data_IF_728001423166
#
_entry.id   IF_728001423166
#
_cell.length_a   1.000
_cell.length_b   1.000
_cell.length_c   1.000
_cell.angle_alpha   90.00
_cell.angle_beta   90.00
_cell.angle_gamma   90.00
#
_symmetry.space_group_name_H-M   'P 1'
#
loop_
_entity.id
_entity.type
_entity.pdbx_description
1 polymer ?
#
# COMPACT_ATOMS: atom_id res chain seq x y z
N UNK A 1 38.26 20.60 -13.72
CA UNK A 1 38.07 19.94 -12.59
C UNK A 1 36.39 20.80 -12.19
N UNK A 2 35.58 19.91 -12.29
CA UNK A 2 34.30 20.02 -12.53
C UNK A 2 33.81 19.82 -11.37
N UNK A 3 33.40 21.03 -10.60
CA UNK A 3 32.99 20.43 -9.51
C UNK A 3 30.82 20.26 -9.46
N UNK A 4 31.27 18.28 -9.90
CA UNK A 4 29.11 18.23 -10.32
C UNK A 4 28.81 18.57 -8.99
N UNK A 5 28.17 19.93 -8.90
CA UNK A 5 27.21 19.84 -7.67
C UNK A 5 25.83 18.82 -7.68
N UNK A 6 26.30 18.48 -6.14
CA UNK A 6 25.19 17.53 -6.08
C UNK A 6 24.07 18.53 -5.42
N UNK A 7 23.07 18.28 -6.58
CA UNK A 7 21.45 19.40 -6.44
C UNK A 7 21.07 18.37 -5.01
N UNK A 8 20.66 19.75 -3.63
CA UNK A 8 20.38 19.22 -2.43
C UNK A 8 18.62 18.28 -2.79
N UNK A 9 18.01 18.73 -3.71
CA UNK A 9 16.56 18.03 -4.27
C UNK A 9 17.03 16.33 -4.58
N UNK A 10 17.98 16.44 -5.24
CA UNK A 10 18.01 14.86 -5.76
C UNK A 10 18.66 13.83 -4.40
N UNK A 11 19.07 14.39 -3.74
CA UNK A 11 19.93 13.55 -2.59
C UNK A 11 18.86 13.40 -1.53
N UNK A 12 17.70 14.22 -1.11
CA UNK A 12 16.47 14.14 -0.44
C UNK A 12 15.65 13.05 -1.19
N UNK A 13 15.33 13.09 -2.56
CA UNK A 13 14.49 11.92 -2.87
C UNK A 13 15.07 11.14 -3.08
N UNK A 14 16.73 10.38 -3.24
CA UNK A 14 17.05 9.59 -3.09
C UNK A 14 17.28 8.94 -1.84
N UNK A 15 17.29 9.42 -0.62
CA UNK A 15 17.16 9.20 1.09
C UNK A 15 15.96 8.45 1.05
N UNK A 16 14.47 9.45 0.60
CA UNK A 16 13.08 8.67 0.76
C UNK A 16 13.29 7.61 0.02
N UNK A 17 13.49 7.08 -1.43
CA UNK A 17 13.54 6.02 -1.85
C UNK A 17 14.55 5.08 -1.42
N UNK A 18 15.60 5.26 -0.84
CA UNK A 18 15.97 4.35 0.18
C UNK A 18 15.43 3.59 1.46
N UNK A 19 14.88 4.43 2.05
CA UNK A 19 14.00 4.36 3.35
C UNK A 19 12.68 3.62 2.79
N UNK A 20 12.04 4.08 1.71
CA UNK A 20 10.44 3.37 1.16
C UNK A 20 11.75 2.00 0.84
N UNK A 21 12.36 2.18 0.14
CA UNK A 21 13.06 0.44 -0.06
C UNK A 21 13.45 -0.60 1.15
N UNK A 22 13.90 0.26 2.24
CA UNK A 22 14.43 -0.96 3.29
C UNK A 22 12.67 -1.33 3.80
N UNK A 23 12.21 -0.21 4.33
CA UNK A 23 10.60 -0.28 4.57
C UNK A 23 9.96 -1.38 4.08
N UNK A 24 9.67 -1.24 2.71
CA UNK A 24 8.80 -2.25 1.90
C UNK A 24 9.83 -3.97 1.52
N UNK A 25 11.20 -3.86 1.76
CA UNK A 25 12.28 -5.48 1.97
C UNK A 25 11.82 -5.77 3.53
N UNK A 26 11.92 -4.75 4.03
CA UNK A 26 11.39 -5.29 5.50
C UNK A 26 9.68 -6.12 5.77
N UNK A 27 8.47 -5.13 5.31
CA UNK A 27 7.25 -6.02 5.01
C UNK A 27 7.04 -6.95 3.91
N UNK A 28 8.32 -7.06 3.56
CA UNK A 28 7.99 -8.48 2.19
C UNK A 28 8.56 -9.90 3.14
N UNK A 29 9.83 -9.52 3.73
CA UNK A 29 10.44 -10.52 4.58
C UNK A 29 9.10 -10.67 5.73
N UNK A 30 8.75 -9.94 6.36
CA UNK A 30 7.84 -10.45 7.48
C UNK A 30 6.62 -11.07 6.82
N UNK A 31 6.23 -10.01 5.77
CA UNK A 31 4.59 -11.34 4.91
C UNK A 31 5.58 -12.58 4.73
N UNK A 32 6.36 -12.93 4.33
CA UNK A 32 7.31 -14.13 3.59
C UNK A 32 7.07 -15.13 5.35
N UNK A 33 7.79 -14.39 6.10
CA UNK A 33 8.15 -14.78 7.68
C UNK A 33 6.60 -15.05 8.41
N UNK A 34 5.32 -14.79 7.86
CA UNK A 34 4.00 -14.44 8.56
C UNK A 34 3.30 -16.00 8.27
N UNK A 35 4.26 -17.27 8.19
CA UNK A 35 2.76 -18.21 7.97
C UNK A 35 2.52 -18.82 9.15
N UNK A 36 1.12 -19.29 8.72
CA UNK A 36 0.64 -19.41 10.13
C UNK A 36 0.35 -18.01 11.57
N UNK A 37 0.52 -17.11 11.29
CA UNK A 37 0.45 -15.88 12.03
C UNK A 37 -0.91 -15.54 11.28
N UNK A 38 -1.59 -14.25 12.26
CA UNK A 38 -3.17 -13.91 11.73
C UNK A 38 -2.50 -12.29 11.53
N UNK A 39 -3.26 -11.61 11.31
CA UNK A 39 -2.91 -10.31 11.16
C UNK A 39 -3.63 -9.52 12.20
N UNK A 40 -3.30 -8.38 12.31
CA UNK A 40 -3.55 -7.91 13.59
C UNK A 40 -5.17 -7.45 13.48
N UNK A 41 -6.36 -6.93 14.25
CA UNK A 41 -7.38 -6.79 14.49
C UNK A 41 -7.72 -5.35 13.87
N UNK A 42 -8.83 -4.94 13.35
CA UNK A 42 -9.25 -4.09 12.27
C UNK A 42 -9.00 -2.60 13.59
N UNK A 43 -9.18 -3.05 14.78
CA UNK A 43 -9.01 -1.40 15.53
C UNK A 43 -7.50 -1.28 15.98
N UNK A 44 -6.47 -2.20 15.69
CA UNK A 44 -5.22 -2.13 16.16
C UNK A 44 -4.82 -1.90 14.89
N UNK A 45 -5.16 -2.02 13.78
CA UNK A 45 -4.71 -1.96 12.36
C UNK A 45 -4.97 -0.97 11.70
N UNK A 46 -5.95 0.01 12.30
CA UNK A 46 -6.84 1.42 11.62
C UNK A 46 -6.10 2.50 12.82
N UNK A 47 -5.91 1.89 14.10
CA UNK A 47 -4.57 2.93 14.64
C UNK A 47 -3.72 3.19 14.13
N UNK A 48 -3.00 1.72 13.70
CA UNK A 48 -1.70 2.66 13.33
C UNK A 48 -1.57 2.63 11.85
N UNK A 49 -2.95 2.61 10.67
CA UNK A 49 -2.97 3.43 9.99
C UNK A 49 -3.39 4.88 10.08
N UNK A 50 -4.01 5.08 10.64
CA UNK A 50 -4.72 6.64 11.03
C UNK A 50 -3.32 7.26 11.41
N UNK A 51 -2.37 6.89 12.23
CA UNK A 51 -1.24 7.75 12.74
C UNK A 51 -0.63 7.94 11.45
N UNK A 52 -0.54 7.17 10.09
CA UNK A 52 0.42 6.98 9.38
C UNK A 52 -0.58 8.26 8.70
N UNK A 53 -1.39 8.00 8.30
CA UNK A 53 -2.21 9.01 6.85
C UNK A 53 -3.13 10.33 7.24
N UNK A 54 -3.04 10.41 8.52
CA UNK A 54 -2.78 11.97 9.21
C UNK A 54 -1.83 12.79 9.96
N UNK A 55 -0.44 12.10 9.30
CA UNK A 55 0.32 12.58 8.94
C UNK A 55 0.71 14.39 8.17
N UNK A 56 1.12 15.26 8.28
CA UNK A 56 1.03 16.11 7.72
C UNK A 56 1.68 16.32 6.16
N UNK A 57 2.79 15.02 6.48
CA UNK A 57 3.88 14.65 5.43
C UNK A 57 2.71 14.00 3.90
N UNK A 58 1.77 13.60 4.63
CA UNK A 58 0.79 12.41 3.46
C UNK A 58 -0.31 13.43 3.01
N UNK A 59 -0.51 14.56 3.05
CA UNK A 59 -1.35 15.85 2.45
C UNK A 59 -1.29 15.50 0.99
N UNK A 60 -2.10 14.69 0.51
CA UNK A 60 -2.73 14.52 -0.92
C UNK A 60 -3.02 15.63 -1.69
N UNK A 61 -2.21 16.38 -2.70
CA UNK A 61 -3.03 17.32 -3.63
C UNK A 61 -4.17 16.78 -4.37
N UNK A 62 -5.30 17.59 -4.74
CA UNK A 62 -6.89 16.97 -5.91
C UNK A 62 -5.85 16.53 -7.17
N UNK A 63 -4.87 17.23 -7.54
CA UNK A 63 -4.19 16.42 -8.93
C UNK A 63 -4.03 15.09 -8.74
N UNK A 64 -3.28 14.80 -7.75
CA UNK A 64 -2.15 13.79 -7.56
C UNK A 64 -3.92 12.42 -6.93
N UNK A 65 -4.49 13.11 -6.23
CA UNK A 65 -5.95 12.10 -5.70
C UNK A 65 -6.84 12.12 -7.10
N UNK A 66 -6.73 12.81 -8.70
CA UNK A 66 -7.36 12.38 -9.46
C UNK A 66 -7.06 12.08 -10.13
N UNK A 67 -5.23 11.85 -10.24
CA UNK A 67 -4.74 10.77 -10.60
C UNK A 67 -4.41 9.42 -10.74
N UNK A 68 -4.66 9.14 -8.99
CA UNK A 68 -4.75 7.70 -8.50
C UNK A 68 -5.79 7.16 -8.88
N UNK A 69 -7.38 7.87 -9.14
CA UNK A 69 -8.46 7.59 -8.83
C UNK A 69 -8.92 7.25 -10.26
N UNK A 70 -8.06 7.81 -11.15
CA UNK A 70 -8.22 7.68 -12.87
C UNK A 70 -7.62 6.24 -13.04
N UNK A 71 -6.32 5.88 -12.75
CA UNK A 71 -5.84 5.21 -12.69
C UNK A 71 -6.24 3.77 -12.49
N UNK A 72 -6.79 3.99 -11.25
CA UNK A 72 -7.47 2.85 -10.37
C UNK A 72 -8.92 2.64 -11.41
N UNK A 73 -9.67 3.43 -11.58
CA UNK A 73 -10.86 3.55 -12.39
C UNK A 73 -9.90 2.84 -13.87
N UNK A 74 -8.93 2.86 -14.44
CA UNK A 74 -8.67 2.45 -15.90
C UNK A 74 -8.58 0.78 -15.32
N UNK A 75 -8.44 0.55 -14.40
CA UNK A 75 -8.10 -0.83 -14.42
C UNK A 75 -9.20 -1.67 -14.23
N UNK A 76 -8.84 -3.22 -15.57
CA UNK A 76 -10.28 -4.23 -15.61
C UNK A 76 -9.85 -5.60 -13.96
N UNK A 77 -10.60 -5.43 -13.35
CA UNK A 77 -10.74 -6.30 -12.15
C UNK A 77 -10.37 -7.86 -12.26
N UNK A 78 -11.08 -8.52 -13.47
CA UNK A 78 -10.75 -9.79 -14.25
C UNK A 78 -9.44 -9.80 -14.67
N UNK A 79 -8.95 -8.58 -15.32
CA UNK A 79 -7.97 -9.10 -16.15
C UNK A 79 -6.45 -9.08 -14.73
N UNK A 80 -6.82 -8.50 -13.98
CA UNK A 80 -5.88 -8.13 -13.06
C UNK A 80 -6.05 -9.58 -12.04
N UNK A 81 -6.95 -9.78 -11.42
CA UNK A 81 -7.66 -11.26 -10.99
C UNK A 81 -6.94 -12.19 -11.66
N UNK A 82 -6.27 -12.25 -12.98
CA UNK A 82 -6.01 -13.51 -13.84
C UNK A 82 -4.73 -13.29 -13.97
N UNK A 83 -4.02 -11.81 -13.69
CA UNK A 83 -2.50 -11.80 -13.41
C UNK A 83 -2.18 -12.45 -12.09
N UNK A 84 -3.12 -11.88 -10.45
CA UNK A 84 -3.01 -12.43 -9.42
C UNK A 84 -2.90 -13.72 -9.39
N UNK A 85 -4.23 -14.40 -9.88
CA UNK A 85 -4.04 -16.04 -10.13
C UNK A 85 -3.05 -16.98 -10.80
N UNK A 86 -2.01 -16.12 -11.38
CA UNK A 86 -1.00 -16.45 -11.91
C UNK A 86 0.35 -16.86 -11.62
N UNK A 87 0.14 -16.10 -9.95
CA UNK A 87 1.07 -15.97 -9.20
C UNK A 87 1.51 -17.59 -8.30
N UNK A 88 0.83 -18.04 -8.81
CA UNK A 88 0.45 -19.71 -7.97
C UNK A 88 -1.35 -20.05 -7.48
N UNK A 89 -1.09 -21.44 -7.74
CA UNK A 89 -2.30 -22.08 -7.14
C UNK A 89 -2.84 -21.19 -5.99
N UNK A 90 -2.09 -21.21 -5.03
CA UNK A 90 -2.58 -20.51 -3.46
C UNK A 90 -3.32 -19.27 -3.53
N UNK A 91 -2.89 -18.70 -4.68
CA UNK A 91 -3.72 -17.26 -4.95
C UNK A 91 -5.09 -16.90 -5.71
N UNK A 92 -5.57 -18.59 -6.26
CA UNK A 92 -6.66 -18.53 -6.81
C UNK A 92 -7.41 -18.80 -5.72
N UNK A 93 -7.65 -17.87 -4.92
CA UNK A 93 -9.37 -17.87 -3.55
C UNK A 93 -10.37 -17.73 -4.35
N UNK A 94 -11.29 -17.96 -3.56
CA UNK A 94 -12.89 -17.67 -4.25
C UNK A 94 -13.44 -16.81 -4.35
N UNK A 95 -13.69 -16.22 -5.34
CA UNK A 95 -14.06 -14.54 -5.55
C UNK A 95 -13.06 -14.02 -5.83
N UNK A 96 -11.92 -14.59 -6.18
CA UNK A 96 -10.53 -13.48 -6.35
C UNK A 96 -10.88 -12.48 -7.11
N UNK A 97 -12.01 -12.36 -8.15
CA UNK A 97 -12.18 -11.02 -9.35
C UNK A 97 -13.12 -9.97 -8.40
N UNK A 98 -14.01 -10.34 -7.34
CA UNK A 98 -14.77 -9.55 -6.81
C UNK A 98 -13.65 -9.10 -5.73
N UNK A 99 -12.86 -9.98 -5.10
CA UNK A 99 -12.19 -9.21 -4.16
C UNK A 99 -11.24 -8.22 -4.56
N UNK A 100 -10.57 -8.50 -5.77
CA UNK A 100 -9.77 -7.42 -6.33
C UNK A 100 -10.80 -6.53 -6.98
N UNK A 101 -11.94 -6.35 -7.28
CA UNK A 101 -12.89 -5.10 -7.77
C UNK A 101 -12.83 -4.10 -6.13
N UNK A 102 -13.40 -4.95 -5.39
CA UNK A 102 -13.56 -4.80 -3.71
C UNK A 102 -12.30 -3.62 -3.45
N UNK A 103 -11.35 -4.08 -3.64
CA UNK A 103 -10.10 -3.77 -2.99
C UNK A 103 -9.52 -2.19 -3.75
N UNK A 104 -9.97 -2.30 -5.25
CA UNK A 104 -10.23 -1.24 -5.93
C UNK A 104 -11.04 -0.04 -5.31
N UNK A 105 -12.15 -0.28 -5.30
CA UNK A 105 -13.31 0.62 -4.76
C UNK A 105 -13.18 1.03 -3.28
N UNK A 106 -12.56 0.27 -2.95
CA UNK A 106 -12.54 0.74 -1.09
C UNK A 106 -11.00 1.81 -0.72
N UNK A 107 -9.92 1.28 -1.99
CA UNK A 107 -8.98 2.02 -2.02
C UNK A 107 -9.36 3.37 -2.54
N UNK A 108 -10.36 3.68 -3.88
CA UNK A 108 -10.55 4.74 -4.48
C UNK A 108 -11.42 5.35 -3.24
N UNK A 109 -12.24 4.82 -2.48
CA UNK A 109 -12.98 5.36 -1.01
C UNK A 109 -12.35 6.11 -0.34
N UNK A 110 -10.78 5.24 0.33
CA UNK A 110 -9.82 5.81 0.72
C UNK A 110 -9.03 7.23 0.20
N UNK A 111 -8.96 7.57 -0.70
CA UNK A 111 -8.05 8.32 -1.39
C UNK A 111 -9.29 9.69 -1.64
N UNK A 112 -10.52 9.38 -1.92
CA UNK A 112 -11.58 10.44 -1.72
C UNK A 112 -11.70 10.85 -0.54
N UNK A 113 -12.14 9.97 0.21
CA UNK A 113 -12.61 10.50 1.76
C UNK A 113 -11.87 10.55 3.41
N UNK A 114 -10.60 10.41 3.10
CA UNK A 114 -9.99 9.21 3.79
C UNK A 114 -10.52 8.24 4.79
N UNK A 115 -11.18 7.63 4.40
CA UNK A 115 -11.78 6.53 4.94
C UNK A 115 -11.58 5.23 4.65
N UNK A 116 -10.37 4.93 5.45
CA UNK A 116 -9.87 3.25 5.10
C UNK A 116 -10.38 2.52 5.80
N UNK A 117 -11.06 2.45 6.89
CA UNK A 117 -11.55 1.11 7.52
C UNK A 117 -12.84 0.65 6.88
N UNK A 118 -13.25 0.84 5.74
CA UNK A 118 -13.79 -0.17 5.16
C UNK A 118 -13.07 -1.23 4.13
N UNK A 119 -11.37 -0.60 3.65
CA UNK A 119 -10.47 -1.50 3.16
C UNK A 119 -10.03 -2.15 4.01
N UNK A 120 -9.60 -1.92 5.23
CA UNK A 120 -9.03 -2.94 6.54
C UNK A 120 -10.22 -3.76 6.57
N UNK A 121 -11.19 -3.68 6.70
CA UNK A 121 -12.48 -4.70 7.21
C UNK A 121 -12.88 -5.41 6.63
N UNK A 122 -12.15 -5.31 5.17
CA UNK A 122 -12.31 -6.03 3.13
C UNK A 122 -11.27 -7.04 3.75
N UNK A 123 -9.66 -6.96 4.17
CA UNK A 123 -8.68 -7.38 4.12
C UNK A 123 -9.23 -8.56 5.68
N UNK A 124 -10.02 -8.12 6.68
CA UNK A 124 -9.65 -8.98 7.88
C UNK A 124 -11.03 -9.42 7.57
N UNK A 125 -12.13 -9.55 7.01
CA UNK A 125 -13.10 -10.48 6.25
C UNK A 125 -12.89 -11.88 5.61
N UNK A 126 -11.53 -11.27 4.47
CA UNK A 126 -11.05 -12.81 4.50
C UNK A 126 -10.63 -14.02 5.00
N UNK A 127 -9.62 -13.22 5.79
CA UNK A 127 -9.00 -14.14 7.04
C UNK A 127 -10.23 -14.91 7.99
N UNK A 128 -11.33 -13.79 8.34
CA UNK A 128 -12.61 -14.58 9.01
C UNK A 128 -13.29 -15.37 8.26
N UNK A 129 -13.10 -15.55 7.00
CA UNK A 129 -13.62 -16.10 6.04
C UNK A 129 -12.49 -17.64 5.82
N UNK A 130 -11.09 -17.64 6.71
CA UNK A 130 -10.50 -18.94 6.01
C UNK A 130 -9.41 -18.51 5.55
N UNK A 131 -9.19 -17.67 5.07
CA UNK A 131 -7.88 -17.22 3.80
C UNK A 131 -6.84 -17.43 4.69
N UNK A 132 -5.67 -17.68 4.37
CA UNK A 132 -4.45 -17.53 5.29
C UNK A 132 -4.64 -16.12 5.23
N UNK A 133 -3.91 -15.45 6.44
CA UNK A 133 -3.38 -13.80 6.45
C UNK A 133 -2.04 -13.89 5.23
N UNK A 134 -1.24 -14.92 5.44
CA UNK A 134 -0.17 -14.34 4.20
C UNK A 134 -0.73 -14.71 2.48
N UNK A 135 -1.64 -15.34 2.62
CA UNK A 135 -2.77 -15.03 0.93
C UNK A 135 -3.27 -13.78 1.39
N UNK A 136 -4.18 -13.37 1.86
CA UNK A 136 -4.84 -12.36 2.27
C UNK A 136 -3.97 -10.91 1.47
N UNK A 137 -2.96 -10.86 2.63
CA UNK A 137 -2.17 -9.75 2.50
C UNK A 137 -1.23 -9.86 0.65
N UNK A 138 -1.14 -10.89 0.48
CA UNK A 138 -0.21 -11.22 -0.73
C UNK A 138 -1.43 -10.67 -1.78
N UNK A 139 -2.87 -11.14 -2.03
CA UNK A 139 -4.31 -11.12 -2.63
C UNK A 139 -3.97 -9.27 -2.96
N UNK A 140 -4.29 -9.02 -1.36
CA UNK A 140 -4.32 -7.44 -1.56
C UNK A 140 -3.07 -6.73 -2.26
N UNK A 141 -1.88 -6.69 -1.83
CA UNK A 141 -0.75 -6.57 -2.44
C UNK A 141 -0.49 -6.34 -3.97
N UNK A 142 -1.08 -7.86 -4.36
CA UNK A 142 -0.93 -8.28 -5.54
C UNK A 142 -1.73 -7.30 -6.79
N UNK A 143 -2.68 -7.00 -6.15
CA UNK A 143 -4.30 -6.18 -6.53
C UNK A 143 -3.93 -4.78 -6.44
N UNK A 144 -3.04 -4.37 -5.65
CA UNK A 144 -2.99 -2.78 -5.82
C UNK A 144 -1.10 -2.19 -6.87
N UNK A 145 -0.41 -3.27 -7.02
CA UNK A 145 0.88 -3.45 -7.48
C UNK A 145 0.79 -2.78 -9.23
N UNK A 146 0.22 -3.54 -9.87
CA UNK A 146 0.10 -2.85 -11.34
C UNK A 146 -0.46 -1.00 -11.82
N UNK A 147 -1.51 -1.13 -10.90
CA UNK A 147 -2.02 0.64 -10.96
C UNK A 147 -0.63 1.68 -10.41
N UNK A 148 0.16 1.30 -9.70
CA UNK A 148 0.95 2.02 -9.56
C UNK A 148 2.28 2.39 -10.34
N UNK A 149 2.04 1.65 -11.60
CA UNK A 149 2.38 1.93 -12.90
C UNK A 149 1.98 2.81 -14.22
N UNK A 150 0.91 2.78 -13.35
CA UNK A 150 -0.25 2.93 -14.81
C UNK A 150 -0.03 4.26 -15.28
N UNK A 151 0.36 4.86 -16.59
CA UNK A 151 0.67 5.49 -17.61
C UNK A 151 -0.48 7.19 -16.65
N UNK A 152 0.17 8.09 -16.36
CA UNK A 152 -0.40 9.25 -16.25
C UNK A 152 -0.44 9.38 -15.37
N UNK A 153 0.10 9.14 -13.88
CA UNK A 153 0.43 9.17 -12.62
C UNK A 153 2.01 10.24 -12.77
N UNK A 154 1.59 11.38 -12.12
CA UNK A 154 2.96 11.83 -11.43
C UNK A 154 3.85 11.17 -10.48
N UNK A 155 5.19 11.72 -10.54
CA UNK A 155 6.10 10.84 -9.24
C UNK A 155 5.46 10.82 -8.02
N UNK A 156 4.79 12.28 -7.61
CA UNK A 156 4.63 12.45 -6.92
C UNK A 156 3.27 11.55 -6.10
N UNK A 157 1.95 11.17 -7.01
CA UNK A 157 0.87 10.51 -7.11
C UNK A 157 1.66 8.86 -7.00
N UNK A 158 2.66 8.65 -7.28
CA UNK A 158 2.86 7.25 -7.18
C UNK A 158 3.66 6.90 -5.92
N UNK A 159 4.53 7.80 -5.51
CA UNK A 159 4.90 7.78 -4.02
C UNK A 159 4.08 7.90 -2.70
N UNK A 160 2.98 8.71 -3.41
CA UNK A 160 1.97 8.83 -1.91
C UNK A 160 1.49 7.44 -2.06
N UNK A 161 1.07 7.20 -3.10
CA UNK A 161 0.12 6.00 -3.42
C UNK A 161 1.08 4.83 -2.49
N UNK A 162 2.50 4.54 -3.02
CA UNK A 162 3.29 3.79 -2.48
C UNK A 162 3.12 3.43 -1.04
N UNK A 163 3.64 4.74 -0.35
CA UNK A 163 3.53 5.09 1.13
C UNK A 163 2.16 4.69 1.77
N UNK A 164 1.10 4.29 0.79
CA UNK A 164 -0.30 4.78 1.52
C UNK A 164 -0.71 2.99 1.56
N UNK A 165 0.11 1.99 0.67
CA UNK A 165 0.21 0.72 -0.02
C UNK A 165 1.11 0.66 1.10
N UNK A 166 1.62 0.35 1.59
CA UNK A 166 3.09 0.15 2.75
C UNK A 166 2.74 0.18 4.19
N UNK A 167 2.16 1.26 4.16
CA UNK A 167 0.82 1.64 5.39
C UNK A 167 0.21 1.04 6.00
N UNK A 168 -0.63 0.67 5.15
CA UNK A 168 -1.54 -0.36 5.14
C UNK A 168 -1.38 -1.98 5.45
N UNK A 169 -0.13 -2.09 4.94
CA UNK A 169 0.44 -3.17 5.10
C UNK A 169 1.55 -3.91 6.61
N UNK A 170 1.76 -2.65 6.71
CA UNK A 170 2.94 -2.56 7.62
C UNK A 170 1.37 -2.71 9.12
N UNK A 171 0.44 -1.40 8.95
CA UNK A 171 -0.59 -1.62 9.88
C UNK A 171 -1.17 -2.72 10.64
N UNK A 172 -1.21 -3.51 9.21
CA UNK A 172 -2.00 -5.38 9.56
C UNK A 172 -0.92 -6.09 9.79
N UNK A 173 0.39 -5.84 9.75
CA UNK A 173 1.10 -6.99 9.89
C UNK A 173 1.97 -6.51 11.68
N UNK A 174 2.66 -5.45 11.69
CA UNK A 174 3.16 -4.91 12.93
C UNK A 174 3.25 -3.43 13.30
N UNK A 175 2.89 -3.22 14.40
CA UNK A 175 2.41 -1.99 15.08
C UNK A 175 3.96 -0.93 14.65
N UNK A 176 5.17 -1.86 15.12
CA UNK A 176 6.30 -1.18 14.80
C UNK A 176 7.09 -1.23 13.88
N UNK A 177 6.62 -1.90 12.80
CA UNK A 177 6.71 -1.18 11.26
C UNK A 177 6.30 -0.24 10.64
N UNK A 178 4.95 -0.01 11.26
CA UNK A 178 4.15 0.68 10.79
C UNK A 178 4.50 2.30 11.98
N UNK A 179 5.20 2.45 12.91
CA UNK A 179 5.82 3.38 13.56
C UNK A 179 7.21 3.65 12.56
N UNK A 180 7.74 2.97 12.14
CA UNK A 180 9.08 3.65 11.32
C UNK A 180 8.80 4.26 10.12
N UNK A 181 7.27 3.84 9.45
CA UNK A 181 6.79 4.61 8.51
C UNK A 181 6.93 6.36 8.58
N UNK A 182 5.65 6.53 9.68
CA UNK A 182 6.08 7.98 10.35
C UNK A 182 7.48 8.42 11.00
N UNK A 183 8.61 7.68 11.70
CA UNK A 183 9.57 8.12 12.59
C UNK A 183 10.88 8.27 11.28
N UNK A 184 11.15 7.76 10.26
CA UNK A 184 11.78 7.38 9.48
C UNK A 184 11.71 7.67 7.73
N UNK A 185 10.59 7.68 7.37
CA UNK A 185 9.90 7.75 5.87
C UNK A 185 9.37 9.59 5.92
N UNK A 186 8.44 9.25 6.93
CA UNK A 186 7.49 10.41 6.60
C UNK A 186 8.31 11.92 7.54
N UNK A 187 9.58 11.45 7.84
CA UNK A 187 9.76 12.44 8.98
C UNK A 187 9.77 14.15 8.45
N UNK A 188 9.47 14.92 8.81
CA UNK A 188 9.46 16.37 8.00
C UNK A 188 11.18 16.57 8.04
N UNK A 189 11.55 17.07 6.57
CA UNK A 189 12.84 17.40 6.07
C UNK A 189 12.79 18.69 7.04
N UNK A 190 13.96 18.47 8.29
CA UNK A 190 14.39 19.72 8.99
C UNK A 190 15.69 20.85 7.90
#
# INVERSE_FOLDING_TARGET
MIIKSKSPGKDISKAIENKYNEIAKEIAEDIRNFQGKTIRSYDDAMKSLQKIIENPSMKIKSSDKDAIVNALKGFDAKDMADKVGKLGRSFNVAGLILKVDTVRQKFIEGIKTGNWGPLVLEVESWVLSGIASTIALGVFSAALAPWLLAAGMTTTAVTVAGIIVVAFLASLIDAKVAEKINNELLKPAF
#
